data_IF_628050693717
#
_entry.id   IF_628050693717
#
_cell.length_a   1.000
_cell.length_b   1.000
_cell.length_c   1.000
_cell.angle_alpha   90.00
_cell.angle_beta   90.00
_cell.angle_gamma   90.00
#
_symmetry.space_group_name_H-M   'P 1'
#
loop_
_entity.id
_entity.type
_entity.pdbx_description
1 polymer ?
#
# COMPACT_ATOMS: atom_id res chain seq x y z
N UNK A 1 -15.39 10.23 -6.06
CA UNK A 1 -14.75 11.32 -4.68
C UNK A 1 -13.24 11.61 -4.54
N UNK A 2 -12.46 12.29 -4.60
CA UNK A 2 -10.97 12.27 -4.00
C UNK A 2 -10.78 12.02 -2.53
N UNK A 3 -10.14 10.68 -2.70
CA UNK A 3 -9.40 10.11 -1.71
C UNK A 3 -8.75 11.19 -0.86
N UNK A 4 -9.44 11.11 0.57
CA UNK A 4 -8.31 12.38 2.01
C UNK A 4 -7.95 11.26 2.51
N UNK A 5 -6.77 11.88 2.85
CA UNK A 5 -6.01 10.56 4.33
C UNK A 5 -7.60 11.12 5.62
N UNK A 6 -7.86 10.35 6.07
CA UNK A 6 -8.34 10.60 7.47
C UNK A 6 -8.17 11.37 8.54
N UNK A 7 -8.38 12.42 8.88
CA UNK A 7 -7.87 12.82 9.93
C UNK A 7 -9.00 13.00 11.13
N UNK A 8 -10.29 12.82 10.33
CA UNK A 8 -11.16 12.96 11.14
C UNK A 8 -11.56 11.21 11.99
N UNK A 9 -11.55 10.33 12.96
CA UNK A 9 -12.26 8.96 13.28
C UNK A 9 -13.14 8.91 13.74
N UNK A 10 -14.04 7.73 13.47
CA UNK A 10 -15.31 7.62 13.92
C UNK A 10 -15.12 7.35 15.35
N UNK A 11 -16.06 8.18 16.05
CA UNK A 11 -15.57 7.68 17.82
C UNK A 11 -16.03 6.38 18.23
N UNK A 12 -17.30 5.64 17.80
CA UNK A 12 -17.76 4.47 18.80
C UNK A 12 -16.82 3.66 18.19
N UNK A 13 -15.58 3.46 17.36
CA UNK A 13 -14.86 2.81 16.43
C UNK A 13 -13.36 2.92 17.62
N UNK A 14 -13.31 4.16 17.76
CA UNK A 14 -12.31 4.87 18.49
C UNK A 14 -12.43 4.06 20.27
N UNK A 15 -13.83 3.69 20.86
CA UNK A 15 -13.82 4.30 22.30
C UNK A 15 -13.96 2.03 21.85
N UNK A 16 -14.52 1.64 21.39
CA UNK A 16 -14.60 0.26 21.09
C UNK A 16 -12.62 -0.79 21.47
N UNK A 17 -12.03 0.31 19.66
CA UNK A 17 -10.52 -0.21 19.90
C UNK A 17 -9.48 -0.11 21.51
N UNK A 18 -9.93 1.73 22.00
CA UNK A 18 -9.46 1.70 23.05
C UNK A 18 -9.75 0.97 24.37
N UNK A 19 -11.15 0.72 24.44
CA UNK A 19 -10.92 -0.19 25.59
C UNK A 19 -10.33 -1.93 25.71
N UNK A 20 -10.25 -2.38 24.17
CA UNK A 20 -9.58 -3.66 23.70
C UNK A 20 -8.64 -3.29 24.16
N UNK A 21 -7.61 -2.24 23.94
CA UNK A 21 -6.13 -1.87 24.17
C UNK A 21 -5.85 -1.73 25.22
N UNK A 22 -6.59 -1.24 25.93
CA UNK A 22 -6.94 -1.28 27.31
C UNK A 22 -6.32 -2.50 28.11
N UNK A 23 -7.09 -3.45 27.86
CA UNK A 23 -7.04 -4.95 28.39
C UNK A 23 -6.32 -5.17 27.66
N UNK A 24 -5.13 -5.25 26.73
CA UNK A 24 -4.27 -5.61 26.07
C UNK A 24 -3.07 -5.30 26.90
N UNK A 25 -3.26 -3.93 27.70
CA UNK A 25 -2.16 -3.34 28.13
C UNK A 25 -2.04 -4.26 29.77
N UNK A 26 -3.41 -4.07 30.19
CA UNK A 26 -3.28 -5.31 31.58
C UNK A 26 -2.64 -6.36 31.18
N UNK A 27 -2.74 -7.17 30.24
CA UNK A 27 -2.94 -9.03 30.21
C UNK A 27 -1.21 -8.87 29.45
N UNK A 28 -0.75 -7.81 29.45
CA UNK A 28 0.96 -7.72 29.10
C UNK A 28 1.75 -7.56 30.31
N UNK A 29 0.70 -6.90 31.06
CA UNK A 29 1.29 -6.86 32.87
C UNK A 29 2.18 -5.56 32.35
N UNK A 30 1.27 -4.63 31.60
CA UNK A 30 1.98 -3.00 32.12
C UNK A 30 0.46 -2.07 32.87
N UNK A 31 0.99 -1.44 33.81
CA UNK A 31 0.52 -0.40 34.45
C UNK A 31 -0.30 0.94 33.39
N UNK A 32 -1.52 0.31 33.32
CA UNK A 32 -2.40 1.29 32.28
C UNK A 32 -2.60 2.51 32.56
N UNK A 33 -2.65 2.72 34.39
CA UNK A 33 -2.47 3.88 34.53
C UNK A 33 -2.01 4.55 35.11
N UNK A 34 -0.02 4.19 34.81
CA UNK A 34 0.74 4.80 34.67
C UNK A 34 1.33 6.37 33.90
N UNK A 35 1.17 7.41 34.00
CA UNK A 35 1.17 8.78 32.84
C UNK A 35 1.16 8.72 31.74
N UNK A 36 2.60 7.38 30.91
CA UNK A 36 2.94 7.57 29.84
C UNK A 36 2.12 6.65 29.27
N UNK A 37 0.79 6.05 29.91
CA UNK A 37 -0.10 4.67 28.58
C UNK A 37 -1.50 5.42 28.95
N UNK A 38 -1.77 6.80 30.08
CA UNK A 38 -3.05 7.25 30.11
C UNK A 38 -3.85 7.43 28.88
N UNK A 39 -3.10 7.67 27.98
CA UNK A 39 -3.43 8.09 26.63
C UNK A 39 -2.98 7.29 25.25
N UNK A 40 -2.25 6.23 25.79
CA UNK A 40 -2.21 5.07 25.08
C UNK A 40 -3.21 4.24 24.11
N UNK A 41 -4.47 3.61 24.70
CA UNK A 41 -5.68 3.18 23.94
C UNK A 41 -6.35 4.07 23.15
N UNK A 42 -6.44 4.93 23.18
CA UNK A 42 -7.19 5.96 22.51
C UNK A 42 -6.10 6.39 21.08
N UNK A 43 -4.50 6.76 21.38
CA UNK A 43 -3.66 6.87 20.25
C UNK A 43 -3.78 5.67 19.63
N UNK A 44 -3.58 4.08 20.25
CA UNK A 44 -3.29 3.10 19.73
C UNK A 44 -4.96 2.82 18.68
N UNK A 45 -5.73 3.11 19.24
CA UNK A 45 -7.34 3.14 18.53
C UNK A 45 -7.19 4.07 17.06
N UNK A 46 -6.69 5.21 17.15
CA UNK A 46 -6.90 6.28 16.36
C UNK A 46 -5.71 5.86 15.17
N UNK A 47 -4.66 5.28 15.51
CA UNK A 47 -3.29 4.56 14.58
C UNK A 47 -4.06 3.64 14.14
N UNK A 48 -4.22 2.38 14.79
CA UNK A 48 -5.33 1.21 13.71
C UNK A 48 -6.26 1.91 12.83
N UNK A 49 -7.29 2.69 13.39
CA UNK A 49 -8.17 3.20 12.08
C UNK A 49 -7.54 3.39 11.14
N UNK A 50 -6.51 4.80 10.90
CA UNK A 50 -5.28 5.21 10.18
C UNK A 50 -5.26 4.33 9.56
N UNK A 51 -4.21 3.50 9.52
CA UNK A 51 -3.52 2.69 9.22
C UNK A 51 -4.21 1.19 8.44
N UNK A 52 -5.59 1.54 8.80
CA UNK A 52 -6.28 0.20 7.76
C UNK A 52 -7.59 1.34 7.16
N UNK A 53 -7.27 2.63 7.33
CA UNK A 53 -9.08 3.45 6.35
C UNK A 53 -8.72 2.95 4.45
N UNK A 54 -7.80 2.21 4.24
CA UNK A 54 -7.76 1.80 2.99
C UNK A 54 -9.03 0.48 2.52
N UNK A 55 -9.28 0.22 3.63
CA UNK A 55 -10.49 -1.46 3.56
C UNK A 55 -11.97 -0.55 3.15
N UNK A 56 -12.17 0.65 3.26
CA UNK A 56 -13.48 0.98 3.00
C UNK A 56 -13.53 1.91 1.64
N UNK A 57 -12.34 1.64 0.49
CA UNK A 57 -11.61 2.68 -0.44
C UNK A 57 -11.80 1.13 -1.43
N UNK A 58 -12.21 1.84 -2.91
CA UNK A 58 -12.25 1.10 -4.54
C UNK A 58 -11.16 1.86 -4.71
N UNK A 59 -9.76 1.11 -5.14
CA UNK A 59 -8.96 1.51 -5.41
C UNK A 59 -9.30 1.72 -7.15
N UNK A 60 -10.26 1.01 -8.20
CA UNK A 60 -10.67 1.31 -9.08
C UNK A 60 -11.06 2.23 -9.07
N UNK A 61 -12.09 3.06 -8.45
CA UNK A 61 -12.76 4.02 -8.41
C UNK A 61 -11.56 5.44 -8.13
N UNK A 62 -10.53 5.18 -7.16
CA UNK A 62 -9.67 6.09 -7.31
C UNK A 62 -8.98 6.52 -8.75
N UNK A 63 -8.54 5.64 -9.74
CA UNK A 63 -7.93 6.09 -11.04
C UNK A 63 -9.41 6.72 -11.89
N UNK A 64 -10.71 6.15 -11.94
CA UNK A 64 -11.64 6.26 -12.67
C UNK A 64 -12.21 7.92 -12.12
N UNK A 65 -12.11 8.44 -11.46
CA UNK A 65 -11.70 10.03 -11.07
C UNK A 65 -10.80 10.87 -11.40
N UNK A 66 -9.93 10.05 -12.58
CA UNK A 66 -8.92 11.69 -13.00
C UNK A 66 -8.32 10.56 -14.36
N UNK A 67 -9.03 9.80 -15.15
CA UNK A 67 -9.07 9.75 -16.63
C UNK A 67 -9.16 10.56 -17.68
N UNK A 68 -7.69 10.73 -18.41
CA UNK A 68 -7.77 11.73 -19.26
C UNK A 68 -7.32 11.25 -20.71
N UNK A 69 -8.12 10.99 -21.84
CA UNK A 69 -7.40 10.14 -23.16
C UNK A 69 -6.58 11.44 -23.61
N UNK A 70 -5.27 10.26 -23.95
CA UNK A 70 -4.15 10.70 -24.70
C UNK A 70 -3.58 9.69 -25.71
N UNK A 71 -3.14 10.24 -26.68
CA UNK A 71 -2.44 9.29 -27.86
C UNK A 71 -1.11 8.51 -27.68
N UNK A 72 -0.69 8.17 -26.20
CA UNK A 72 0.40 8.45 -26.02
C UNK A 72 0.31 6.89 -25.94
N UNK A 73 1.60 6.05 -26.52
CA UNK A 73 1.52 4.55 -26.55
C UNK A 73 2.65 4.49 -25.72
N UNK A 74 3.75 5.07 -25.00
CA UNK A 74 4.91 4.79 -24.41
C UNK A 74 4.28 4.29 -22.96
N UNK A 75 5.57 3.61 -22.39
CA UNK A 75 5.42 3.23 -21.26
C UNK A 75 5.45 4.44 -20.18
N UNK A 76 4.54 4.41 -19.41
CA UNK A 76 4.01 5.45 -18.02
C UNK A 76 4.85 4.78 -16.84
N UNK A 77 5.68 5.10 -16.14
CA UNK A 77 6.14 4.48 -15.07
C UNK A 77 6.44 5.51 -13.74
N UNK A 78 5.57 5.46 -12.77
CA UNK A 78 5.46 5.82 -11.46
C UNK A 78 6.44 4.65 -10.66
N UNK A 79 7.50 5.67 -10.53
CA UNK A 79 8.71 5.02 -9.19
C UNK A 79 8.90 5.33 -7.79
N UNK A 80 9.32 4.60 -7.31
CA UNK A 80 9.46 4.95 -5.61
C UNK A 80 8.46 5.44 -4.78
N UNK A 81 7.42 4.86 -4.70
CA UNK A 81 5.94 5.47 -4.19
C UNK A 81 6.49 4.70 -2.52
N UNK A 82 6.44 5.45 -1.83
CA UNK A 82 6.48 5.03 -0.49
C UNK A 82 4.62 4.69 -0.03
N UNK A 83 5.45 3.18 0.76
CA UNK A 83 4.41 2.35 1.18
C UNK A 83 4.34 1.94 2.28
N UNK A 84 3.34 1.60 3.30
CA UNK A 84 3.42 1.36 4.73
C UNK A 84 1.80 1.08 5.23
N UNK A 85 2.16 -0.35 5.08
CA UNK A 85 0.83 -1.50 5.59
C UNK A 85 1.33 -2.20 6.50
N UNK A 86 0.20 -3.26 6.95
CA UNK A 86 0.53 -4.39 8.46
C UNK A 86 -0.03 -5.55 7.53
N UNK A 87 1.26 -6.35 8.01
CA UNK A 87 1.04 -7.74 7.82
C UNK A 87 -0.21 -8.55 8.68
N UNK A 88 -0.88 -8.92 8.01
CA UNK A 88 -2.30 -9.54 8.04
C UNK A 88 -2.12 -11.04 9.36
N UNK A 89 -0.68 -11.60 9.16
CA UNK A 89 -0.58 -12.63 10.35
C UNK A 89 -0.11 -12.48 11.44
N UNK A 90 0.15 -10.73 11.83
CA UNK A 90 0.96 -10.62 12.61
C UNK A 90 0.37 -8.99 13.63
N UNK A 91 -0.09 -8.23 12.44
CA UNK A 91 -0.85 -6.79 12.54
C UNK A 91 0.64 -5.85 13.19
N UNK A 92 2.14 -6.36 12.60
CA UNK A 92 3.12 -5.77 12.98
C UNK A 92 3.68 -4.93 11.01
N UNK A 93 3.77 -3.74 11.22
CA UNK A 93 4.20 -2.99 9.90
C UNK A 93 5.55 -4.03 9.07
N UNK A 94 4.89 -3.56 7.44
CA UNK A 94 5.88 -3.91 6.79
C UNK A 94 6.05 -2.58 6.26
N UNK A 95 6.96 -2.15 5.21
CA UNK A 95 6.96 -0.66 4.88
C UNK A 95 8.16 -1.11 3.83
N UNK A 96 7.81 -0.18 2.29
CA UNK A 96 9.08 -0.15 1.50
C UNK A 96 8.71 0.56 0.34
N UNK A 97 8.49 0.38 -1.31
CA UNK A 97 8.55 1.30 -2.21
C UNK A 97 7.53 0.26 -3.22
N UNK A 98 6.64 1.09 -4.01
CA UNK A 98 5.90 0.34 -5.00
C UNK A 98 6.31 1.37 -6.12
N UNK A 99 6.54 0.76 -7.17
CA UNK A 99 6.93 0.97 -8.21
C UNK A 99 5.42 0.45 -9.70
N UNK A 100 5.08 1.27 -10.06
CA UNK A 100 3.78 0.77 -11.25
C UNK A 100 3.95 1.79 -12.37
N UNK A 101 3.85 0.80 -13.54
CA UNK A 101 3.78 0.87 -14.95
C UNK A 101 3.05 0.59 -15.52
N UNK A 102 2.71 1.68 -16.84
CA UNK A 102 1.61 0.76 -17.67
C UNK A 102 1.54 1.08 -18.91
N UNK A 103 0.95 0.58 -19.87
CA UNK A 103 0.99 1.18 -21.32
C UNK A 103 -0.39 1.62 -21.52
N UNK A 104 -0.35 2.95 -22.27
CA UNK A 104 -1.94 3.01 -22.49
C UNK A 104 -2.38 2.81 -23.48
N UNK A 105 -3.93 2.74 -23.43
CA UNK A 105 -4.49 2.48 -24.50
C UNK A 105 -5.48 3.31 -24.75
N UNK A 106 -5.39 4.65 -25.47
CA UNK A 106 -6.20 5.90 -25.43
C UNK A 106 -6.20 6.53 -24.09
N UNK A 107 -6.37 5.99 -23.19
CA UNK A 107 -6.34 6.63 -21.65
C UNK A 107 -4.80 6.20 -21.03
N UNK A 108 -4.96 7.87 -19.86
CA UNK A 108 -4.17 7.89 -19.15
C UNK A 108 -4.36 8.55 -17.55
N UNK A 109 -3.88 8.24 -16.77
CA UNK A 109 -4.95 8.89 -15.28
C UNK A 109 -3.34 9.58 -14.40
N UNK A 110 -4.20 10.39 -14.09
CA UNK A 110 -3.43 11.61 -13.30
C UNK A 110 -1.99 11.01 -12.21
N UNK A 111 -1.06 11.20 -12.28
CA UNK A 111 0.13 10.52 -11.49
C UNK A 111 0.33 10.63 -9.89
N UNK A 112 -0.42 11.36 -9.11
CA UNK A 112 -1.41 11.29 -8.07
C UNK A 112 -2.06 10.37 -8.13
N UNK A 113 -2.83 9.80 -9.01
CA UNK A 113 -3.72 8.65 -8.65
C UNK A 113 -2.76 7.14 -8.56
N UNK A 114 -2.26 7.03 -8.98
CA UNK A 114 -1.09 6.08 -8.86
C UNK A 114 -0.64 6.23 -7.34
N UNK A 115 0.08 7.05 -6.97
CA UNK A 115 0.11 7.06 -5.33
C UNK A 115 -0.71 6.50 -4.38
N UNK A 116 -2.09 7.26 -4.62
CA UNK A 116 -3.55 7.30 -3.87
C UNK A 116 -3.90 5.41 -3.89
N UNK A 117 -3.97 4.78 -5.31
CA UNK A 117 -3.84 3.50 -4.98
C UNK A 117 -3.23 2.69 -4.39
N UNK A 118 -1.56 2.73 -4.12
CA UNK A 118 -0.72 2.00 -3.67
C UNK A 118 -1.01 2.11 -2.02
N UNK A 119 -1.59 4.09 -1.87
CA UNK A 119 -1.88 4.19 -0.53
C UNK A 119 -3.21 2.74 0.02
N UNK A 120 -4.01 3.16 -0.79
CA UNK A 120 -5.68 2.13 -0.26
C UNK A 120 -5.52 1.18 -0.16
N UNK A 121 -4.50 0.26 -1.18
CA UNK A 121 -4.44 -0.99 -1.01
C UNK A 121 -3.32 -1.16 -0.02
N UNK A 122 -2.49 -0.44 0.26
CA UNK A 122 -1.72 -0.64 1.38
C UNK A 122 -2.08 -0.54 2.60
N UNK A 123 -2.72 0.60 2.92
CA UNK A 123 -3.54 0.66 4.65
C UNK A 123 -4.67 -0.62 4.51
N UNK A 124 -4.80 -1.51 4.74
CA UNK A 124 -5.03 -2.66 5.00
C UNK A 124 -4.25 -3.99 5.93
N UNK A 125 -5.09 -4.90 6.34
CA UNK A 125 -3.94 -5.95 6.84
C UNK A 125 -4.08 -6.69 5.28
N UNK A 126 -2.84 -7.17 5.03
CA UNK A 126 -2.24 -7.43 3.87
C UNK A 126 -1.36 -8.73 3.95
N UNK A 127 -1.00 -9.46 2.92
CA UNK A 127 0.59 -10.22 2.69
C UNK A 127 0.97 -9.12 1.30
N UNK A 128 1.92 -9.25 0.84
CA UNK A 128 3.08 -8.69 -0.27
C UNK A 128 2.20 -9.02 -1.44
N UNK A 129 2.34 -10.04 -1.66
CA UNK A 129 1.96 -10.30 -2.75
C UNK A 129 0.76 -10.42 -3.03
N UNK A 130 -0.50 -10.14 -2.54
CA UNK A 130 -1.98 -10.11 -2.54
C UNK A 130 -1.44 -8.32 -2.92
N UNK A 131 -1.32 -7.43 -2.11
CA UNK A 131 -1.08 -6.27 -2.37
C UNK A 131 -0.88 -5.62 -3.50
N UNK A 132 0.41 -6.56 -3.91
CA UNK A 132 1.18 -6.65 -5.83
C UNK A 132 0.21 -6.75 -6.76
N UNK A 133 -0.86 -7.66 -6.59
CA UNK A 133 -1.76 -8.21 -7.73
C UNK A 133 -2.81 -7.18 -7.66
N UNK A 134 -3.13 -6.62 -6.17
CA UNK A 134 -4.38 -6.03 -6.34
C UNK A 134 -4.18 -4.55 -6.91
N UNK A 135 -3.00 -4.00 -6.58
CA UNK A 135 -2.83 -2.68 -7.53
C UNK A 135 -2.59 -3.19 -8.83
N UNK A 136 -2.53 -3.92 -9.78
CA UNK A 136 -1.51 -4.50 -10.92
C UNK A 136 -3.60 -4.40 -11.37
N UNK A 137 -4.46 -5.64 -11.02
CA UNK A 137 -5.52 -5.58 -10.89
C UNK A 137 -6.50 -4.28 -11.49
N UNK A 138 -6.41 -3.28 -10.51
CA UNK A 138 -7.15 -1.72 -10.22
C UNK A 138 -6.58 -1.26 -11.54
N UNK A 139 -5.75 -1.35 -11.88
CA UNK A 139 -5.48 -0.60 -13.32
C UNK A 139 -5.48 -0.92 -13.94
N UNK A 140 -5.73 -2.38 -14.61
CA UNK A 140 -5.78 -3.04 -15.71
C UNK A 140 -7.54 -3.22 -15.96
N UNK A 141 -8.54 -2.95 -14.87
CA UNK A 141 -9.68 -2.82 -14.89
C UNK A 141 -10.45 -1.34 -15.29
N UNK A 142 -9.20 -0.61 -14.60
CA UNK A 142 -9.60 0.45 -14.81
C UNK A 142 -9.60 1.84 -15.98
N UNK A 143 -8.55 0.91 -16.25
CA UNK A 143 -8.07 2.01 -17.75
C UNK A 143 -7.92 0.93 -18.80
N UNK A 144 -8.01 0.01 -18.73
CA UNK A 144 -7.58 -1.29 -19.93
C UNK A 144 -6.45 -0.63 -20.80
N UNK A 145 -5.41 -0.72 -20.04
CA UNK A 145 -4.01 -0.60 -20.74
C UNK A 145 -3.46 -1.81 -21.44
N UNK A 146 -2.75 -1.18 -22.55
CA UNK A 146 -1.97 -2.74 -23.20
C UNK A 146 -1.24 -3.80 -22.29
N UNK A 147 -0.88 -3.41 -21.24
CA UNK A 147 -0.52 -4.12 -20.18
C UNK A 147 0.01 -3.30 -18.70
N UNK A 148 0.15 -3.66 -17.76
CA UNK A 148 0.55 -3.29 -16.41
C UNK A 148 1.41 -3.98 -15.89
N UNK A 149 2.52 -3.39 -14.99
CA UNK A 149 3.47 -3.83 -14.22
C UNK A 149 3.48 -3.40 -12.51
N UNK A 150 3.90 -4.26 -12.12
CA UNK A 150 3.61 -3.72 -10.65
C UNK A 150 5.09 -4.44 -10.03
N UNK A 151 6.01 -3.59 -8.83
CA UNK A 151 7.09 -4.47 -8.50
C UNK A 151 7.15 -3.42 -7.03
N UNK A 152 7.23 -4.59 -5.92
CA UNK A 152 7.14 -3.94 -4.46
C UNK A 152 8.54 -4.65 -3.94
N UNK A 153 8.99 -3.47 -2.99
CA UNK A 153 10.39 -3.94 -2.65
C UNK A 153 9.60 -3.31 -0.87
N UNK A 154 10.20 -4.03 -0.14
CA UNK A 154 9.59 -3.97 0.94
C UNK A 154 10.35 -4.76 2.72
N UNK A 155 10.61 -4.25 3.35
CA UNK A 155 11.10 -4.90 5.07
C UNK A 155 10.10 -4.89 5.72
N UNK A 156 9.94 -6.27 6.47
CA UNK A 156 9.02 -6.47 7.09
C UNK A 156 9.15 -6.92 8.59
N UNK A 157 8.62 -6.22 9.02
CA UNK A 157 9.15 -5.98 11.02
C UNK A 157 8.83 -7.22 11.39
N UNK A 158 7.51 -8.15 11.00
CA UNK A 158 7.07 -9.22 11.42
C UNK A 158 8.63 -10.31 11.60
N UNK A 159 9.43 -10.25 10.58
CA UNK A 159 10.56 -11.29 10.42
C UNK A 159 11.92 -10.20 11.00
N UNK A 160 11.94 -9.04 11.04
CA UNK A 160 13.17 -8.54 11.26
C UNK A 160 13.28 -8.15 12.81
N UNK A 161 12.27 -8.10 14.06
CA UNK A 161 12.27 -7.76 15.02
C UNK A 161 11.86 -8.62 15.90
N UNK A 162 11.24 -9.87 15.41
CA UNK A 162 11.28 -11.16 16.16
C UNK A 162 11.06 -12.32 14.81
N UNK A 163 10.95 -13.72 15.53
CA UNK A 163 10.45 -14.82 14.57
C UNK A 163 12.11 -15.32 14.63
N UNK A 164 12.70 -15.13 12.76
CA UNK A 164 13.22 -15.19 12.02
C UNK A 164 14.93 -14.50 12.44
N UNK A 165 14.32 -12.95 13.04
CA UNK A 165 15.33 -12.21 13.03
C UNK A 165 16.61 -11.90 12.26
N UNK A 166 15.62 -11.54 10.77
CA UNK A 166 16.59 -11.14 9.22
C UNK A 166 16.55 -10.02 9.36
N UNK A 167 17.47 -8.87 10.00
CA UNK A 167 17.38 -7.32 9.72
C UNK A 167 17.84 -6.51 8.25
N UNK A 168 18.75 -7.82 7.22
CA UNK A 168 18.76 -7.09 5.90
C UNK A 168 17.91 -7.58 5.14
N UNK A 169 16.36 -8.28 5.74
CA UNK A 169 16.32 -9.22 4.71
C UNK A 169 15.53 -8.19 4.16
N UNK A 170 14.83 -8.34 2.40
CA UNK A 170 14.10 -7.56 1.34
C UNK A 170 13.39 -8.30 1.16
N UNK A 171 11.96 -7.99 0.74
CA UNK A 171 11.42 -9.19 0.26
C UNK A 171 10.60 -8.39 -1.12
N UNK A 172 10.90 -8.60 -2.37
CA UNK A 172 10.97 -7.88 -3.49
C UNK A 172 9.55 -9.20 -4.12
N UNK A 173 8.18 -8.43 -4.59
CA UNK A 173 7.07 -9.51 -5.27
C UNK A 173 6.99 -8.57 -6.96
N UNK A 174 6.34 -8.92 -7.71
CA UNK A 174 6.29 -8.37 -8.92
C UNK A 174 4.84 -8.86 -9.44
N UNK A 175 4.09 -8.41 -10.35
CA UNK A 175 2.95 -8.57 -11.33
C UNK A 175 2.81 -7.50 -12.41
N UNK A 176 3.07 -8.67 -12.97
CA UNK A 176 2.60 -8.69 -15.01
C UNK A 176 1.67 -8.84 -15.49
N UNK A 177 0.57 -8.37 -16.36
CA UNK A 177 -0.05 -8.62 -16.86
C UNK A 177 0.07 -7.96 -18.49
N UNK A 178 -0.70 -8.51 -19.44
CA UNK A 178 -0.42 -7.81 -21.06
C UNK A 178 0.56 -8.26 -21.60
N UNK A 179 1.04 -6.51 -22.36
CA UNK A 179 2.51 -6.89 -22.61
C UNK A 179 3.60 -6.29 -22.02
N UNK A 180 3.55 -6.64 -20.90
CA UNK A 180 4.69 -6.58 -19.67
C UNK A 180 4.87 -8.34 -19.65
N UNK A 181 4.14 -9.56 -20.16
CA UNK A 181 4.28 -10.90 -20.40
C UNK A 181 5.25 -10.83 -21.03
N UNK A 182 5.52 -10.08 -22.30
CA UNK A 182 6.78 -10.48 -23.38
C UNK A 182 7.87 -10.10 -22.81
N UNK A 183 9.04 -10.71 -22.75
CA UNK A 183 10.22 -10.52 -21.64
C UNK A 183 11.09 -9.17 -22.88
N UNK A 184 11.09 -9.06 -23.78
CA UNK A 184 11.72 -7.32 -24.33
C UNK A 184 10.99 -6.41 -23.53
N UNK A 185 9.55 -6.32 -23.31
CA UNK A 185 8.91 -5.25 -22.67
C UNK A 185 9.00 -4.84 -21.15
N UNK A 186 9.05 -6.26 -20.41
CA UNK A 186 9.37 -7.06 -18.84
C UNK A 186 10.76 -5.78 -18.65
N UNK A 187 12.01 -6.69 -19.55
CA UNK A 187 13.42 -6.02 -19.52
C UNK A 187 13.65 -4.54 -19.61
N UNK A 188 12.77 -3.83 -20.76
CA UNK A 188 12.82 -2.51 -20.73
C UNK A 188 12.03 -1.54 -19.18
N UNK A 189 11.36 -2.52 -18.44
CA UNK A 189 10.84 -1.64 -17.60
C UNK A 189 11.65 -2.06 -16.50
N UNK A 190 12.42 -3.09 -16.43
CA UNK A 190 13.42 -3.43 -15.24
C UNK A 190 14.17 -2.53 -15.18
N UNK A 191 15.17 -2.48 -17.04
CA UNK A 191 16.02 -1.50 -16.81
C UNK A 191 15.68 -0.02 -16.20
N UNK A 192 14.59 0.39 -16.80
CA UNK A 192 13.84 1.92 -16.45
C UNK A 192 14.12 2.26 -14.67
N UNK A 193 13.43 0.73 -14.06
CA UNK A 193 13.35 0.99 -12.52
C UNK A 193 14.46 0.96 -12.12
N UNK A 194 15.86 0.41 -12.31
CA UNK A 194 17.10 0.53 -11.62
C UNK A 194 17.78 2.21 -12.28
N UNK A 195 17.52 2.71 -12.99
CA UNK A 195 18.33 3.86 -13.49
C UNK A 195 17.30 5.27 -12.34
N UNK A 196 18.12 6.02 -11.91
CA UNK A 196 17.72 7.15 -10.77
C UNK A 196 18.09 8.55 -11.23
N UNK A 197 17.06 9.04 -11.25
CA UNK A 197 17.78 11.13 -11.28
C UNK A 197 18.94 11.30 -10.71
N UNK A 198 19.56 11.36 -11.02
CA UNK A 198 21.15 11.91 -10.05
C UNK A 198 20.90 13.21 -9.86
#
# INVERSE_FOLDING_TARGET
MAYKKIETYDEATTNGLAAAYKDVLDLIGEDSNREGLLKTPERVAKAMQFLTQGQGHDPVEIIRGAIFTESVQEMVIVKDVEMYSLCEHHMIPFYGKAHVAYIPNGYITGLSKVARVVDVCARRLQVQERLTTQIRDAFQEALSPLGVAVVIEAKHLCMMMRGVEKQNSVTTTSAFCGAFEHEPTRSEFLRLLSSHLS
#
